data_IF_155102018431
#
_entry.id   IF_155102018431
#
_cell.length_a   1.000
_cell.length_b   1.000
_cell.length_c   1.000
_cell.angle_alpha   90.00
_cell.angle_beta   90.00
_cell.angle_gamma   90.00
#
_symmetry.space_group_name_H-M   'P 1'
#
loop_
_entity.id
_entity.type
_entity.pdbx_description
1 polymer ?
#
# COMPACT_ATOMS: atom_id res chain seq x y z
N UNK A 1 -50.41 -42.60 3.64
CA UNK A 1 -49.39 -43.61 3.05
C UNK A 1 -48.91 -42.18 2.74
N UNK A 2 -47.76 -42.12 3.01
CA UNK A 2 -46.76 -40.85 2.54
C UNK A 2 -45.73 -41.19 1.35
N UNK A 3 -46.69 -40.48 0.17
CA UNK A 3 -45.63 -40.99 -1.24
C UNK A 3 -44.50 -41.03 -1.26
N UNK A 4 -43.83 -41.73 -1.96
CA UNK A 4 -42.40 -42.03 -2.66
C UNK A 4 -41.71 -40.80 -2.90
N UNK A 5 -42.39 -39.70 -3.34
CA UNK A 5 -42.13 -38.16 -3.62
C UNK A 5 -41.84 -37.89 -1.90
N UNK A 6 -41.87 -37.68 -0.77
CA UNK A 6 -41.47 -37.13 0.20
C UNK A 6 -40.28 -37.70 0.50
N UNK A 7 -40.17 -39.32 0.39
CA UNK A 7 -38.74 -40.03 0.95
C UNK A 7 -37.88 -39.29 0.06
N UNK A 8 -37.83 -39.03 -1.07
CA UNK A 8 -37.02 -38.88 -1.87
C UNK A 8 -36.48 -37.23 -1.58
N UNK A 9 -37.21 -36.42 -1.19
CA UNK A 9 -37.67 -35.14 -0.91
C UNK A 9 -36.26 -34.83 0.24
N UNK A 10 -36.85 -35.75 0.86
CA UNK A 10 -35.57 -35.81 2.83
C UNK A 10 -34.50 -35.87 2.36
N UNK A 11 -34.05 -36.83 1.16
CA UNK A 11 -32.60 -36.85 1.19
C UNK A 11 -32.09 -36.57 0.39
N UNK A 12 -33.13 -35.80 -0.99
CA UNK A 12 -32.01 -34.84 -2.23
C UNK A 12 -31.77 -33.36 -1.29
N UNK A 13 -32.19 -32.89 -0.65
CA UNK A 13 -32.04 -31.42 0.03
C UNK A 13 -30.81 -31.64 0.48
N UNK A 14 -30.37 -32.17 1.61
CA UNK A 14 -28.77 -32.06 1.98
C UNK A 14 -27.89 -32.34 1.59
N UNK A 15 -28.12 -33.05 0.56
CA UNK A 15 -26.97 -33.57 -0.90
C UNK A 15 -27.14 -32.46 -1.67
N UNK A 16 -28.13 -31.48 -1.83
CA UNK A 16 -28.14 -30.04 -2.62
C UNK A 16 -27.24 -28.99 -1.96
N UNK A 17 -27.50 -29.02 -0.39
CA UNK A 17 -26.87 -28.22 0.34
C UNK A 17 -25.29 -28.80 0.53
N UNK A 18 -24.73 -29.95 0.54
CA UNK A 18 -23.19 -30.30 0.63
C UNK A 18 -22.93 -30.24 -0.94
N UNK A 19 -23.44 -30.47 -2.13
CA UNK A 19 -22.91 -29.83 -3.40
C UNK A 19 -22.88 -28.85 -3.21
N UNK A 20 -23.35 -27.78 -2.72
CA UNK A 20 -23.40 -25.92 -2.64
C UNK A 20 -22.30 -25.63 -1.90
N UNK A 21 -22.09 -26.11 -0.54
CA UNK A 21 -21.00 -26.23 0.51
C UNK A 21 -19.87 -26.41 -0.18
N UNK A 22 -19.54 -27.58 -1.33
CA UNK A 22 -18.32 -28.13 -1.40
C UNK A 22 -17.84 -27.11 -3.02
N UNK A 23 -18.45 -26.55 -3.18
CA UNK A 23 -18.35 -25.52 -5.37
C UNK A 23 -16.62 -25.11 -5.06
N UNK A 24 -16.77 -24.72 -3.77
CA UNK A 24 -15.16 -24.06 -3.55
C UNK A 24 -13.97 -25.37 -3.63
N UNK A 25 -14.23 -26.26 -3.26
CA UNK A 25 -13.76 -27.14 -2.85
C UNK A 25 -13.52 -27.75 -4.05
N UNK A 26 -14.79 -27.95 -4.96
CA UNK A 26 -14.66 -28.42 -6.75
C UNK A 26 -13.45 -27.66 -7.37
N UNK A 27 -13.48 -26.40 -7.29
CA UNK A 27 -12.45 -25.42 -7.97
C UNK A 27 -11.33 -25.83 -7.87
N UNK A 28 -11.02 -26.35 -6.62
CA UNK A 28 -9.45 -26.05 -6.03
C UNK A 28 -8.76 -27.61 -6.51
N UNK A 29 -9.99 -28.64 -6.96
CA UNK A 29 -9.44 -29.95 -7.53
C UNK A 29 -9.17 -30.09 -9.11
N UNK A 30 -9.82 -28.73 -9.81
CA UNK A 30 -9.45 -28.80 -11.23
C UNK A 30 -8.33 -28.33 -12.01
N UNK A 31 -6.71 -29.09 -11.86
CA UNK A 31 -5.90 -28.85 -12.80
C UNK A 31 -5.38 -27.18 -13.15
N UNK A 32 -6.52 -26.97 -14.32
CA UNK A 32 -6.45 -25.62 -14.59
C UNK A 32 -6.46 -24.76 -13.92
N UNK A 33 -7.76 -24.34 -12.60
CA UNK A 33 -8.00 -23.42 -12.07
C UNK A 33 -6.93 -23.11 -10.73
N UNK A 34 -6.57 -24.55 -10.60
CA UNK A 34 -5.85 -24.65 -9.15
C UNK A 34 -4.71 -23.41 -9.10
N UNK A 35 -3.76 -23.41 -9.94
CA UNK A 35 -2.86 -22.73 -9.73
C UNK A 35 -3.19 -21.27 -10.20
N UNK A 36 -4.38 -20.70 -10.50
CA UNK A 36 -4.78 -19.55 -10.41
C UNK A 36 -5.48 -19.11 -9.27
N UNK A 37 -6.14 -19.90 -8.23
CA UNK A 37 -6.90 -19.66 -7.46
C UNK A 37 -5.90 -19.84 -6.41
N UNK A 38 -4.50 -20.30 -6.50
CA UNK A 38 -3.56 -20.11 -5.01
C UNK A 38 -2.45 -18.64 -5.41
N UNK A 39 -2.37 -18.47 -6.69
CA UNK A 39 -1.51 -17.05 -6.92
C UNK A 39 -2.73 -16.06 -6.18
N UNK A 40 -4.03 -15.86 -6.71
CA UNK A 40 -4.61 -15.09 -6.18
C UNK A 40 -5.13 -15.08 -4.79
N UNK A 41 -5.26 -16.22 -3.74
CA UNK A 41 -4.75 -16.41 -2.53
C UNK A 41 -3.78 -15.66 -1.89
N UNK A 42 -2.79 -16.34 -2.68
CA UNK A 42 -1.76 -15.27 -1.78
C UNK A 42 -1.43 -13.88 -1.91
N UNK A 43 -2.08 -13.21 -2.84
CA UNK A 43 -2.10 -11.81 -3.28
C UNK A 43 -2.46 -11.17 -2.04
N UNK A 44 -3.83 -11.44 -1.24
CA UNK A 44 -4.54 -11.34 0.19
C UNK A 44 -5.03 -12.53 0.95
N UNK A 45 -3.44 -12.73 1.26
CA UNK A 45 -3.65 -14.44 1.88
C UNK A 45 -4.84 -13.70 3.77
N UNK A 46 -4.12 -12.91 4.23
CA UNK A 46 -5.06 -12.44 5.46
C UNK A 46 -6.28 -12.45 5.32
N UNK A 47 -6.89 -11.68 4.75
CA UNK A 47 -8.52 -11.18 3.90
C UNK A 47 -8.97 -12.70 4.02
N UNK A 48 -8.57 -13.67 2.77
CA UNK A 48 -8.93 -14.66 1.70
C UNK A 48 -9.48 -15.63 2.94
N UNK A 49 -7.66 -15.87 3.98
CA UNK A 49 -8.25 -17.00 5.20
C UNK A 49 -9.67 -16.40 5.95
N UNK A 50 -9.83 -15.12 6.21
CA UNK A 50 -10.87 -14.51 7.26
C UNK A 50 -12.06 -14.86 6.54
N UNK A 51 -12.38 -14.49 5.41
CA UNK A 51 -13.72 -14.76 4.57
C UNK A 51 -13.84 -16.60 4.32
N UNK A 52 -12.88 -16.69 4.06
CA UNK A 52 -13.17 -18.48 3.99
C UNK A 52 -12.99 -19.42 5.26
N UNK A 53 -12.89 -18.77 6.53
CA UNK A 53 -13.45 -19.54 7.63
C UNK A 53 -14.79 -18.62 8.19
N UNK A 54 -15.22 -17.79 7.85
CA UNK A 54 -16.54 -17.25 7.76
C UNK A 54 -17.49 -18.21 6.99
N UNK A 55 -17.35 -17.98 5.99
CA UNK A 55 -17.89 -18.89 4.86
C UNK A 55 -18.18 -20.69 5.39
N UNK A 56 -16.88 -21.13 5.98
CA UNK A 56 -16.87 -22.79 6.37
C UNK A 56 -18.07 -22.55 7.86
N UNK A 57 -17.77 -21.85 8.92
CA UNK A 57 -18.90 -21.58 9.47
C UNK A 57 -20.27 -21.61 8.98
N UNK A 58 -20.47 -20.45 8.44
CA UNK A 58 -22.32 -20.40 7.73
C UNK A 58 -22.31 -21.62 7.20
N UNK A 59 -21.64 -22.18 6.10
CA UNK A 59 -21.99 -23.44 5.11
C UNK A 59 -21.99 -24.63 6.31
N UNK A 60 -21.31 -24.85 7.50
CA UNK A 60 -21.58 -25.88 8.03
C UNK A 60 -22.61 -25.31 8.93
N UNK A 61 -23.30 -24.56 9.64
CA UNK A 61 -24.08 -24.47 10.20
C UNK A 61 -25.56 -24.47 9.31
N UNK A 62 -25.38 -24.11 7.89
CA UNK A 62 -26.50 -24.35 7.27
C UNK A 62 -26.44 -25.65 6.87
N UNK A 63 -25.40 -26.72 6.18
CA UNK A 63 -25.63 -27.96 6.45
C UNK A 63 -25.65 -28.72 7.34
N UNK A 64 -25.89 -28.71 8.92
CA UNK A 64 -26.04 -29.04 9.80
C UNK A 64 -27.61 -29.12 10.53
N UNK A 65 -28.16 -27.57 9.85
CA UNK A 65 -29.44 -27.31 10.08
C UNK A 65 -30.33 -27.91 9.13
N UNK A 66 -29.99 -28.52 7.78
CA UNK A 66 -31.10 -29.34 6.86
C UNK A 66 -30.93 -30.67 7.42
N UNK A 67 -29.98 -31.25 7.70
CA UNK A 67 -29.35 -32.50 8.11
C UNK A 67 -30.57 -32.32 9.46
N UNK A 68 -30.44 -32.04 10.23
CA UNK A 68 -31.43 -31.92 11.39
C UNK A 68 -32.23 -32.17 11.29
N UNK A 69 -33.39 -31.17 10.14
CA UNK A 69 -34.78 -30.64 10.08
C UNK A 69 -34.83 -32.40 8.79
N UNK A 70 -34.06 -32.66 8.24
CA UNK A 70 -34.34 -33.77 7.46
C UNK A 70 -34.53 -35.23 8.44
N UNK A 71 -34.05 -35.13 9.57
CA UNK A 71 -34.00 -36.15 10.66
C UNK A 71 -35.43 -35.97 11.12
N UNK A 72 -35.58 -35.41 11.46
CA UNK A 72 -36.77 -34.34 12.43
C UNK A 72 -37.87 -35.22 11.69
N UNK A 73 -38.17 -34.93 10.21
CA UNK A 73 -39.06 -35.11 9.23
C UNK A 73 -39.08 -36.47 9.11
N UNK A 74 -37.95 -37.24 9.01
CA UNK A 74 -37.17 -38.72 8.93
C UNK A 74 -38.37 -39.41 9.82
N UNK A 75 -37.93 -39.05 10.90
CA UNK A 75 -38.53 -39.50 12.61
C UNK A 75 -40.20 -39.75 12.71
N UNK A 76 -40.89 -38.19 12.05
CA UNK A 76 -42.14 -37.96 12.35
C UNK A 76 -42.60 -38.87 10.61
N UNK A 77 -42.17 -39.09 9.38
CA UNK A 77 -43.08 -40.38 8.83
C UNK A 77 -42.41 -41.50 9.00
N UNK A 78 -41.85 -42.10 9.65
CA UNK A 78 -41.12 -43.43 9.78
C UNK A 78 -42.36 -43.81 10.92
N UNK A 79 -42.83 -43.05 11.88
CA UNK A 79 -43.87 -43.47 12.77
C UNK A 79 -43.37 -43.90 14.07
N UNK A 80 -41.83 -43.84 14.02
CA UNK A 80 -40.92 -44.66 15.74
C UNK A 80 -41.24 -43.63 16.72
N UNK A 81 -41.90 -43.87 17.43
CA UNK A 81 -41.76 -43.53 18.63
C UNK A 81 -40.90 -42.99 19.98
N UNK A 82 -39.74 -43.86 19.73
CA UNK A 82 -38.53 -44.18 20.88
C UNK A 82 -37.71 -43.12 20.32
N UNK A 83 -37.37 -42.49 18.85
CA UNK A 83 -36.30 -41.81 18.55
C UNK A 83 -36.48 -40.10 19.22
N UNK A 84 -35.56 -39.72 20.37
CA UNK A 84 -35.79 -38.47 20.10
C UNK A 84 -34.97 -37.35 18.83
N UNK A 85 -35.46 -36.59 18.54
CA UNK A 85 -34.54 -35.53 18.13
C UNK A 85 -35.11 -33.76 18.62
N UNK A 86 -33.63 -33.01 18.64
CA UNK A 86 -34.02 -31.71 18.88
C UNK A 86 -34.74 -30.88 19.07
N UNK A 87 -35.41 -31.01 17.81
CA UNK A 87 -36.21 -30.07 17.11
C UNK A 87 -37.42 -30.09 17.22
N UNK A 88 -37.85 -31.48 17.62
CA UNK A 88 -39.32 -32.27 17.91
C UNK A 88 -39.30 -32.90 19.36
N UNK A 89 -38.17 -32.50 20.47
CA UNK A 89 -38.39 -33.13 21.58
C UNK A 89 -38.92 -34.54 22.04
N UNK A 90 -39.81 -34.32 22.29
CA UNK A 90 -40.82 -35.82 22.53
C UNK A 90 -41.81 -35.67 21.51
N UNK A 91 -42.42 -34.98 21.05
CA UNK A 91 -43.72 -35.05 19.82
C UNK A 91 -44.14 -36.25 19.18
N UNK A 92 -42.94 -37.44 18.61
CA UNK A 92 -43.02 -38.39 18.17
C UNK A 92 -43.82 -39.46 19.50
N UNK A 93 -43.45 -39.83 20.49
CA UNK A 93 -44.54 -40.13 21.57
C UNK A 93 -45.77 -39.71 21.37
N UNK A 94 -46.43 -38.34 21.32
CA UNK A 94 -47.51 -38.15 21.70
C UNK A 94 -47.89 -38.34 20.12
N UNK A 95 -47.37 -38.88 19.00
CA UNK A 95 -48.29 -38.95 18.11
C UNK A 95 -48.67 -40.68 17.83
N UNK A 96 -47.69 -41.29 18.33
CA UNK A 96 -47.58 -42.83 17.89
C UNK A 96 -47.37 -43.55 19.08
N UNK A 97 -47.29 -43.05 20.58
CA UNK A 97 -47.61 -43.77 21.86
C UNK A 97 -48.73 -43.52 22.04
N UNK A 98 -50.31 -44.24 22.42
CA UNK A 98 -51.35 -44.09 22.42
C UNK A 98 -52.08 -43.43 23.67
N UNK A 99 -50.91 -42.81 24.61
CA UNK A 99 -51.27 -42.43 26.13
C UNK A 99 -50.44 -41.36 26.42
N UNK A 100 -51.32 -39.83 25.76
CA UNK A 100 -50.40 -38.69 25.78
C UNK A 100 -52.37 -37.49 26.46
N UNK A 101 -53.04 -37.15 27.38
CA UNK A 101 -53.85 -36.08 27.11
C UNK A 101 -53.50 -34.69 26.88
N UNK A 102 -52.18 -34.43 26.89
CA UNK A 102 -51.31 -33.04 26.35
C UNK A 102 -51.20 -32.72 25.23
N UNK A 103 -51.58 -33.24 24.13
CA UNK A 103 -50.90 -33.51 22.87
C UNK A 103 -50.96 -32.02 22.09
N UNK A 104 -52.13 -31.13 22.53
CA UNK A 104 -51.92 -29.89 21.82
C UNK A 104 -50.43 -28.94 22.49
N UNK A 105 -50.19 -28.86 23.61
CA UNK A 105 -49.40 -27.96 24.59
C UNK A 105 -48.04 -28.86 23.62
N UNK A 106 -48.15 -30.31 23.63
CA UNK A 106 -46.73 -30.47 23.34
C UNK A 106 -46.49 -30.09 21.39
N UNK A 107 -47.32 -29.98 20.85
CA UNK A 107 -47.37 -29.59 19.29
C UNK A 107 -46.78 -28.49 19.30
N UNK A 108 -47.59 -26.93 19.90
CA UNK A 108 -47.17 -26.23 20.13
C UNK A 108 -45.52 -25.53 20.59
N UNK A 109 -45.09 -26.91 21.68
CA UNK A 109 -43.83 -26.47 22.24
C UNK A 109 -43.04 -27.27 21.31
N UNK A 110 -43.40 -28.08 20.54
CA UNK A 110 -42.11 -27.95 19.31
C UNK A 110 -42.25 -27.32 17.80
N UNK A 111 -43.47 -26.72 17.66
CA UNK A 111 -43.59 -25.51 17.00
C UNK A 111 -42.67 -24.30 17.41
N UNK A 112 -42.64 -23.98 18.75
CA UNK A 112 -41.99 -22.79 19.26
C UNK A 112 -40.45 -23.16 19.63
N UNK A 113 -40.18 -24.43 19.77
CA UNK A 113 -38.54 -24.70 19.59
C UNK A 113 -38.00 -25.00 17.93
N UNK A 114 -38.72 -25.43 16.86
CA UNK A 114 -38.28 -25.57 15.73
C UNK A 114 -38.07 -23.81 15.36
N UNK A 115 -39.33 -23.13 15.99
CA UNK A 115 -39.00 -21.27 14.85
C UNK A 115 -38.33 -21.10 15.83
N UNK A 116 -37.39 -21.02 16.93
CA UNK A 116 -36.36 -20.59 17.69
C UNK A 116 -35.21 -21.09 16.90
N UNK A 117 -34.95 -22.49 16.83
CA UNK A 117 -34.01 -22.89 16.14
C UNK A 117 -33.90 -22.55 14.27
N UNK A 118 -34.89 -22.40 13.89
CA UNK A 118 -34.96 -21.76 12.65
C UNK A 118 -34.20 -20.36 12.59
N UNK A 119 -34.65 -19.56 13.39
CA UNK A 119 -34.57 -17.73 13.22
C UNK A 119 -33.22 -17.91 13.89
N UNK A 120 -32.95 -18.46 14.92
CA UNK A 120 -31.06 -18.52 15.10
C UNK A 120 -30.48 -19.14 14.56
N UNK A 121 -30.65 -20.14 13.62
CA UNK A 121 -29.30 -20.30 12.44
C UNK A 121 -29.39 -19.45 11.60
N UNK A 122 -30.52 -18.91 10.93
CA UNK A 122 -30.93 -17.90 9.81
C UNK A 122 -30.29 -17.01 9.92
N UNK A 123 -30.06 -16.30 11.26
CA UNK A 123 -29.52 -15.13 11.86
C UNK A 123 -28.13 -15.32 11.79
N UNK A 124 -27.58 -16.39 12.09
CA UNK A 124 -26.22 -17.02 12.13
C UNK A 124 -25.89 -16.92 10.48
N UNK A 125 -26.14 -17.38 9.78
CA UNK A 125 -26.12 -17.19 8.14
C UNK A 125 -26.21 -16.15 7.57
N UNK A 126 -26.77 -15.14 7.50
CA UNK A 126 -27.25 -13.91 7.61
C UNK A 126 -25.93 -13.32 7.92
N UNK A 127 -25.56 -13.01 9.55
CA UNK A 127 -24.37 -12.73 10.06
C UNK A 127 -23.37 -13.13 9.40
N UNK A 128 -22.61 -14.22 8.94
CA UNK A 128 -21.94 -14.36 8.15
C UNK A 128 -21.91 -14.28 6.59
N UNK A 129 -22.97 -14.02 5.96
CA UNK A 129 -22.51 -13.35 4.62
C UNK A 129 -22.36 -12.17 4.57
N UNK A 130 -22.98 -11.33 5.92
CA UNK A 130 -22.99 -9.72 5.58
C UNK A 130 -21.40 -9.59 6.47
N UNK A 131 -20.80 -10.40 7.27
CA UNK A 131 -19.24 -10.36 7.27
C UNK A 131 -18.37 -10.27 6.66
N UNK A 132 -18.56 -11.73 5.88
CA UNK A 132 -18.18 -12.06 4.71
C UNK A 132 -17.66 -10.71 3.71
N UNK A 133 -18.99 -10.03 3.28
CA UNK A 133 -19.05 -8.96 2.45
C UNK A 133 -18.51 -7.82 2.73
N UNK A 134 -18.63 -7.70 4.33
CA UNK A 134 -17.55 -6.78 4.78
C UNK A 134 -16.03 -6.63 4.92
N UNK A 135 -15.69 -8.04 4.90
CA UNK A 135 -14.54 -8.19 5.16
C UNK A 135 -13.89 -8.00 3.48
N UNK A 136 -14.82 -8.42 2.42
CA UNK A 136 -14.13 -8.14 1.17
C UNK A 136 -13.87 -7.00 0.96
N UNK A 137 -14.71 -6.17 1.60
CA UNK A 137 -15.00 -4.48 1.22
C UNK A 137 -13.86 -4.05 1.98
N UNK A 138 -12.97 -4.71 3.50
CA UNK A 138 -12.02 -3.90 4.33
C UNK A 138 -11.04 -4.60 3.50
N UNK A 139 -10.66 -5.13 2.70
CA UNK A 139 -9.65 -5.84 1.61
C UNK A 139 -9.21 -4.75 0.97
N UNK A 140 -10.53 -4.36 0.44
CA UNK A 140 -10.62 -3.37 -0.63
C UNK A 140 -9.65 -1.99 -0.57
N UNK A 141 -10.22 -1.54 0.92
CA UNK A 141 -9.93 -0.53 2.22
C UNK A 141 -8.18 -1.16 1.84
N UNK A 142 -7.88 -2.14 2.54
CA UNK A 142 -6.48 -2.17 3.16
C UNK A 142 -5.40 -2.12 1.24
N UNK A 143 -5.72 -2.43 0.36
CA UNK A 143 -5.38 -2.45 -1.06
C UNK A 143 -5.27 -1.05 -1.24
N UNK A 144 -5.93 -0.07 -1.51
CA UNK A 144 -5.81 1.07 -1.70
C UNK A 144 -4.81 1.97 -1.23
N UNK A 145 -5.03 1.66 0.44
CA UNK A 145 -4.09 1.97 1.26
C UNK A 145 -2.66 1.98 0.91
N UNK A 146 -2.47 0.43 0.36
CA UNK A 146 -1.14 0.23 0.16
C UNK A 146 -0.31 0.77 -1.16
N UNK A 147 -1.70 0.99 -1.44
CA UNK A 147 -1.18 2.00 -3.44
C UNK A 147 -0.80 3.01 -2.55
N UNK A 148 -1.96 3.73 -2.15
CA UNK A 148 -1.75 5.40 -1.30
C UNK A 148 -0.25 5.08 -1.06
N UNK A 149 0.23 4.89 0.29
CA UNK A 149 1.29 4.71 0.36
C UNK A 149 2.87 4.69 -0.19
N UNK A 150 2.54 3.29 -1.75
CA UNK A 150 3.25 2.89 -2.76
C UNK A 150 3.41 4.32 -2.89
N UNK A 151 2.42 5.09 -3.36
CA UNK A 151 2.67 6.32 -4.39
C UNK A 151 3.41 7.12 -3.24
N UNK A 152 3.00 7.72 -2.41
CA UNK A 152 3.88 8.08 -1.50
C UNK A 152 5.27 8.01 -1.65
N UNK A 153 5.90 6.75 -1.11
CA UNK A 153 7.05 6.57 -1.73
C UNK A 153 7.84 6.71 -2.79
N UNK A 154 6.94 6.48 -4.28
CA UNK A 154 7.40 7.27 -5.33
C UNK A 154 7.95 8.83 -5.32
N UNK A 155 6.92 9.17 -4.77
CA UNK A 155 7.24 10.46 -4.87
C UNK A 155 8.11 11.17 -3.91
N UNK A 156 8.16 10.29 -3.08
CA UNK A 156 9.72 10.95 -2.03
C UNK A 156 11.01 10.31 -3.08
N UNK A 157 11.00 9.12 -3.71
CA UNK A 157 12.51 8.44 -4.57
C UNK A 157 12.81 9.28 -5.83
N UNK A 158 11.25 9.89 -6.06
CA UNK A 158 12.34 10.23 -7.83
C UNK A 158 12.67 11.76 -7.47
N UNK A 159 12.95 12.53 -6.37
CA UNK A 159 13.94 13.36 -5.82
C UNK A 159 15.21 13.31 -5.99
N UNK A 160 15.74 12.02 -5.99
CA UNK A 160 16.91 11.42 -6.99
C UNK A 160 16.87 12.15 -8.59
N UNK A 161 17.79 13.46 -8.58
CA UNK A 161 19.08 13.51 -8.52
C UNK A 161 20.20 13.36 -9.72
N UNK A 162 20.18 13.70 -10.44
CA UNK A 162 20.94 14.37 -11.75
C UNK A 162 21.91 12.74 -12.21
N UNK A 163 22.43 12.67 -12.97
CA UNK A 163 23.84 11.96 -13.68
C UNK A 163 23.25 11.04 -14.59
N UNK A 164 23.41 10.54 -15.81
CA UNK A 164 24.56 11.46 -16.70
C UNK A 164 25.15 9.95 -17.62
N UNK A 165 24.81 9.55 -18.69
CA UNK A 165 24.45 9.23 -19.55
C UNK A 165 25.58 8.01 -19.59
N UNK A 166 24.73 6.73 -19.32
CA UNK A 166 25.18 4.73 -19.57
C UNK A 166 24.64 4.21 -19.55
N UNK A 167 24.43 3.45 -20.77
CA UNK A 167 23.15 2.57 -20.86
C UNK A 167 23.10 2.03 -19.28
N UNK A 168 23.75 1.50 -18.91
CA UNK A 168 23.47 0.69 -17.32
C UNK A 168 22.81 1.60 -16.64
N UNK A 169 22.88 3.44 -16.61
CA UNK A 169 21.75 4.04 -15.51
C UNK A 169 20.41 4.05 -16.28
N UNK A 170 19.99 3.67 -17.89
CA UNK A 170 18.67 3.98 -18.14
C UNK A 170 17.79 2.70 -18.00
N UNK A 171 18.60 1.31 -17.88
CA UNK A 171 18.26 0.30 -17.19
C UNK A 171 17.64 0.05 -15.75
N UNK A 172 18.86 0.60 -14.70
CA UNK A 172 18.41 1.29 -13.57
C UNK A 172 17.27 2.19 -13.36
N UNK A 173 17.08 3.25 -14.44
CA UNK A 173 16.07 4.14 -14.28
C UNK A 173 14.83 3.36 -14.59
N UNK A 174 14.73 2.26 -15.31
CA UNK A 174 13.38 1.64 -16.08
C UNK A 174 13.36 0.75 -15.16
N UNK A 175 14.25 -0.47 -14.36
CA UNK A 175 13.47 -1.20 -13.23
C UNK A 175 13.02 -0.45 -11.80
N UNK A 176 13.60 0.94 -11.73
CA UNK A 176 13.15 1.46 -10.86
C UNK A 176 11.37 1.98 -10.87
N UNK A 177 11.03 2.07 -12.15
CA UNK A 177 10.18 2.88 -12.67
C UNK A 177 9.19 1.54 -12.91
N UNK A 178 9.73 -0.05 -13.24
CA UNK A 178 8.83 -1.38 -13.18
C UNK A 178 8.59 -1.40 -11.36
N UNK A 179 9.73 -1.11 -10.80
CA UNK A 179 9.31 -1.60 -9.06
C UNK A 179 8.30 -1.10 -9.06
N UNK A 180 8.44 0.73 -9.08
CA UNK A 180 7.80 1.48 -8.57
C UNK A 180 5.77 1.69 -8.98
N UNK A 181 5.71 1.06 -10.06
CA UNK A 181 4.96 0.91 -10.53
C UNK A 181 4.21 -0.56 -10.21
N UNK A 182 4.60 -1.39 -9.94
CA UNK A 182 4.54 -3.06 -9.56
C UNK A 182 3.68 -2.89 -8.04
N UNK A 183 4.13 -1.74 -7.19
CA UNK A 183 3.36 -1.93 -5.76
C UNK A 183 2.16 -1.87 -5.89
N UNK A 184 1.60 -0.17 -6.36
CA UNK A 184 0.64 0.20 -6.85
C UNK A 184 -0.90 -0.97 -7.04
N UNK A 185 -0.14 -1.72 -8.23
CA UNK A 185 -0.37 -2.84 -8.86
C UNK A 185 -0.82 -3.57 -8.28
N UNK A 186 0.21 -4.18 -7.53
CA UNK A 186 -0.18 -5.51 -6.25
C UNK A 186 -1.35 -5.14 -5.63
N UNK A 187 -1.63 -3.82 -4.75
CA UNK A 187 -1.81 -2.99 -3.70
C UNK A 187 -3.65 -2.87 -4.14
N UNK A 188 -4.01 -2.81 -5.85
CA UNK A 188 -5.27 -2.97 -6.65
C UNK A 188 -5.60 -4.39 -6.74
N UNK A 189 -4.54 -5.35 -6.88
CA UNK A 189 -4.93 -6.93 -6.96
C UNK A 189 -5.63 -7.60 -5.95
N UNK A 190 -4.86 -7.13 -4.67
CA UNK A 190 -5.18 -7.13 -3.02
C UNK A 190 -6.83 -6.79 -2.81
N UNK A 191 -6.91 -5.68 -3.30
CA UNK A 191 -8.20 -5.07 -3.02
C UNK A 191 -9.20 -6.37 -3.99
N UNK A 192 -8.92 -5.94 -5.37
CA UNK A 192 -10.06 -6.74 -6.04
C UNK A 192 -10.12 -8.00 -5.93
N UNK A 193 -9.40 -8.99 -5.93
CA UNK A 193 -9.53 -10.15 -5.09
C UNK A 193 -10.25 -10.73 -3.75
N UNK A 194 -9.85 -9.46 -2.77
CA UNK A 194 -10.26 -9.76 -1.46
C UNK A 194 -12.06 -9.52 -1.68
N UNK A 195 -12.34 -8.42 -2.43
CA UNK A 195 -14.21 -8.12 -2.72
C UNK A 195 -14.64 -9.36 -3.54
N UNK A 196 -13.97 -10.18 -4.52
CA UNK A 196 -14.52 -11.04 -5.30
C UNK A 196 -14.85 -12.15 -4.24
N UNK A 197 -13.75 -12.68 -3.74
CA UNK A 197 -14.18 -13.63 -2.73
C UNK A 197 -15.24 -13.42 -1.09
N UNK A 198 -15.31 -12.16 -0.95
CA UNK A 198 -16.14 -11.18 -0.18
C UNK A 198 -17.43 -11.79 -0.74
N UNK A 199 -17.61 -11.23 -1.91
CA UNK A 199 -19.42 -11.65 -2.97
C UNK A 199 -19.51 -13.06 -3.25
N UNK A 200 -18.53 -13.71 -3.82
CA UNK A 200 -18.88 -15.04 -4.16
C UNK A 200 -18.93 -15.59 -2.92
N UNK A 201 -19.02 -15.84 -1.93
CA UNK A 201 -19.12 -16.27 -0.71
C UNK A 201 -20.20 -16.23 0.06
N UNK A 202 -20.74 -14.85 -0.23
CA UNK A 202 -22.38 -14.24 0.51
C UNK A 202 -23.28 -14.96 -0.65
N UNK A 203 -22.89 -15.05 -1.94
CA UNK A 203 -23.67 -15.62 -3.20
C UNK A 203 -24.09 -17.10 -2.61
N UNK A 204 -22.69 -18.29 -2.70
CA UNK A 204 -22.91 -19.42 -2.32
C UNK A 204 -23.61 -19.88 -0.66
N UNK A 205 -23.64 -18.43 0.53
CA UNK A 205 -24.13 -18.86 1.62
C UNK A 205 -25.71 -18.38 1.30
N UNK A 206 -25.90 -17.75 0.91
CA UNK A 206 -27.32 -17.09 0.06
C UNK A 206 -28.22 -17.85 -0.42
N UNK A 207 -27.60 -18.88 -1.47
CA UNK A 207 -28.25 -19.92 -2.10
C UNK A 207 -28.36 -20.94 -1.10
N UNK A 208 -27.76 -21.44 0.01
CA UNK A 208 -27.98 -22.22 1.48
C UNK A 208 -28.92 -22.03 2.05
N UNK A 209 -29.26 -20.65 2.19
CA UNK A 209 -30.39 -20.13 2.77
C UNK A 209 -31.21 -20.22 2.03
N UNK A 210 -31.61 -20.10 1.15
CA UNK A 210 -32.79 -19.87 0.65
C UNK A 210 -32.96 -22.04 0.85
N UNK A 211 -31.71 -22.98 0.40
CA UNK A 211 -32.14 -24.30 0.79
C UNK A 211 -32.61 -25.01 2.48
N UNK A 212 -32.00 -23.84 3.36
CA UNK A 212 -32.22 -24.05 4.70
C UNK A 212 -33.49 -23.65 5.31
N UNK A 213 -34.49 -22.36 4.65
CA UNK A 213 -35.84 -22.00 4.71
C UNK A 213 -36.58 -23.14 4.16
N UNK A 214 -36.38 -23.27 2.40
CA UNK A 214 -36.88 -24.51 2.15
C UNK A 214 -37.11 -26.08 3.18
N UNK A 215 -36.18 -26.12 3.30
CA UNK A 215 -36.19 -26.90 4.37
C UNK A 215 -36.66 -27.41 5.80
N UNK A 216 -36.74 -26.31 6.51
CA UNK A 216 -37.65 -25.39 7.31
C UNK A 216 -39.15 -25.56 7.63
N UNK A 217 -39.45 -24.91 6.46
CA UNK A 217 -40.85 -24.82 5.99
C UNK A 217 -41.86 -25.99 5.50
N UNK A 218 -40.81 -26.83 4.76
CA UNK A 218 -40.93 -28.70 4.97
C UNK A 218 -41.46 -29.04 5.96
N UNK A 219 -40.65 -28.52 7.07
CA UNK A 219 -41.09 -29.24 8.49
C UNK A 219 -42.64 -28.78 9.28
N UNK A 220 -42.05 -27.74 9.16
CA UNK A 220 -43.49 -26.84 9.57
C UNK A 220 -44.83 -27.43 8.97
N UNK A 221 -45.30 -27.57 7.49
CA UNK A 221 -45.94 -28.19 6.86
C UNK A 221 -46.06 -29.89 7.30
N UNK A 222 -45.05 -30.72 7.59
CA UNK A 222 -45.39 -31.76 8.49
C UNK A 222 -45.63 -32.07 9.51
N UNK A 223 -45.12 -31.16 10.82
CA UNK A 223 -46.03 -30.98 11.69
C UNK A 223 -47.29 -30.41 11.53
N UNK A 224 -48.14 -29.71 10.57
CA UNK A 224 -49.19 -28.89 10.64
C UNK A 224 -50.17 -30.31 10.42
N UNK A 225 -49.78 -31.33 9.27
CA UNK A 225 -50.17 -31.88 8.85
C UNK A 225 -50.74 -33.40 9.41
N UNK A 226 -49.90 -33.54 10.28
CA UNK A 226 -49.52 -34.50 11.13
C UNK A 226 -50.69 -34.14 12.97
N UNK A 227 -50.51 -32.89 12.79
CA UNK A 227 -51.71 -32.12 14.35
C UNK A 227 -52.94 -32.28 13.47
N UNK A 228 -52.98 -32.18 12.11
CA UNK A 228 -54.41 -31.88 11.84
C UNK A 228 -54.85 -33.82 11.79
N UNK A 229 -54.31 -34.53 11.23
CA UNK A 229 -54.43 -35.79 11.22
C UNK A 229 -54.92 -36.36 12.34
N UNK A 230 -53.96 -36.27 13.57
CA UNK A 230 -53.88 -36.36 15.37
C UNK A 230 -55.75 -35.51 15.64
N UNK A 231 -56.16 -34.87 15.54
CA UNK A 231 -57.47 -34.00 15.70
C UNK A 231 -58.21 -34.79 15.00
N UNK A 232 -58.14 -34.94 13.89
CA UNK A 232 -59.11 -36.41 12.77
C UNK A 232 -59.76 -37.24 13.86
N UNK A 233 -58.38 -38.20 14.14
CA UNK A 233 -58.66 -39.13 14.70
C UNK A 233 -59.28 -39.34 16.48
N UNK A 234 -58.94 -37.74 16.66
CA UNK A 234 -59.26 -38.01 18.60
C UNK A 234 -60.86 -37.65 17.88
N UNK A 235 -61.07 -37.20 17.08
CA UNK A 235 -63.11 -36.80 16.89
C UNK A 235 -63.19 -37.74 16.54
N UNK A 236 -63.03 -39.03 15.41
CA UNK A 236 -63.50 -40.11 15.14
C UNK A 236 -63.47 -41.10 16.28
N UNK A 237 -62.86 -41.04 17.04
CA UNK A 237 -62.78 -42.30 18.85
C UNK A 237 -64.11 -41.28 19.52
N UNK A 238 -64.61 -40.21 19.32
CA UNK A 238 -65.18 -39.45 20.36
C UNK A 238 -66.89 -39.39 19.72
N UNK A 239 -66.80 -39.36 18.35
CA UNK A 239 -68.32 -39.96 17.79
C UNK A 239 -69.12 -41.09 18.18
N UNK A 240 -68.21 -42.19 18.80
CA UNK A 240 -68.38 -42.86 19.12
C UNK A 240 -69.05 -43.31 20.55
N UNK A 241 -69.11 -41.81 21.53
CA UNK A 241 -69.13 -42.07 22.99
C UNK A 241 -70.01 -40.69 22.76
N UNK A 242 -70.98 -40.99 22.96
CA UNK A 242 -72.48 -39.74 23.19
C UNK A 242 -72.14 -38.92 24.35
N UNK A 243 -71.56 -37.61 24.06
CA UNK A 243 -70.93 -36.37 24.11
C UNK A 243 -71.01 -34.91 23.25
N UNK A 244 -71.91 -34.85 22.47
CA UNK A 244 -71.89 -34.02 21.50
C UNK A 244 -71.69 -33.02 21.68
N UNK A 245 -72.12 -32.30 22.86
CA UNK A 245 -72.17 -30.81 23.14
C UNK A 245 -70.37 -30.66 23.63
N UNK A 246 -69.98 -31.14 24.33
CA UNK A 246 -68.80 -30.60 24.76
C UNK A 246 -67.54 -30.82 23.75
N UNK A 247 -67.52 -31.95 22.83
CA UNK A 247 -66.80 -32.30 21.98
C UNK A 247 -66.53 -31.22 20.80
N UNK A 248 -68.14 -30.96 20.07
CA UNK A 248 -67.25 -29.74 18.97
C UNK A 248 -67.28 -28.85 19.82
N UNK A 249 -67.46 -28.04 20.93
CA UNK A 249 -66.53 -27.33 21.66
C UNK A 249 -64.85 -26.97 21.77
N UNK A 250 -64.65 -28.68 22.06
CA UNK A 250 -62.97 -29.14 22.05
C UNK A 250 -62.62 -28.61 20.75
N UNK A 251 -63.13 -29.07 19.48
CA UNK A 251 -62.42 -29.34 18.03
C UNK A 251 -62.61 -28.02 17.48
N UNK A 252 -63.53 -27.53 17.77
CA UNK A 252 -64.11 -25.80 17.62
C UNK A 252 -62.79 -24.96 18.12
N UNK A 253 -62.42 -24.91 19.13
CA UNK A 253 -61.28 -24.52 20.31
C UNK A 253 -60.00 -25.12 19.58
N UNK A 254 -59.69 -25.80 18.99
CA UNK A 254 -58.73 -26.72 18.25
C UNK A 254 -58.40 -26.32 17.13
N UNK A 255 -59.47 -26.09 16.15
CA UNK A 255 -59.24 -25.71 15.12
C UNK A 255 -59.18 -24.07 14.76
N UNK A 256 -60.17 -23.22 15.99
CA UNK A 256 -59.96 -21.98 16.14
C UNK A 256 -57.93 -21.49 16.55
N UNK A 257 -57.56 -22.21 17.22
CA UNK A 257 -56.02 -22.60 17.78
C UNK A 257 -55.51 -22.61 16.86
N UNK A 258 -55.18 -23.73 15.70
CA UNK A 258 -54.83 -23.80 14.65
C UNK A 258 -55.07 -23.02 13.77
N UNK A 259 -56.13 -22.36 13.70
CA UNK A 259 -56.53 -21.37 12.58
C UNK A 259 -55.76 -19.87 12.45
N UNK A 260 -55.73 -19.67 13.60
CA UNK A 260 -55.15 -18.18 14.61
C UNK A 260 -53.67 -18.79 14.48
N UNK A 261 -52.75 -19.64 14.78
CA UNK A 261 -51.63 -19.85 14.28
C UNK A 261 -51.05 -20.23 12.84
N UNK A 262 -52.31 -20.70 11.79
CA UNK A 262 -51.79 -20.45 10.62
C UNK A 262 -52.11 -19.00 10.44
N UNK A 263 -52.63 -18.28 10.83
CA UNK A 263 -52.91 -16.52 10.64
C UNK A 263 -52.21 -16.09 10.57
N UNK A 264 -51.54 -16.43 12.33
CA UNK A 264 -50.14 -15.37 13.07
C UNK A 264 -48.69 -16.53 11.99
N UNK A 265 -48.84 -17.69 11.56
CA UNK A 265 -47.89 -18.45 10.77
C UNK A 265 -47.97 -17.41 9.15
N UNK A 266 -48.90 -17.51 8.77
CA UNK A 266 -49.00 -16.41 7.28
C UNK A 266 -48.54 -15.15 7.71
N UNK A 267 -49.24 -14.66 8.15
CA UNK A 267 -48.61 -13.40 8.81
C UNK A 267 -47.08 -13.01 9.41
N UNK A 268 -46.34 -14.00 9.83
CA UNK A 268 -45.13 -14.22 10.49
C UNK A 268 -44.32 -14.17 9.19
N UNK A 269 -44.96 -15.03 8.02
CA UNK A 269 -44.10 -15.38 6.73
C UNK A 269 -44.64 -14.52 6.06
N UNK A 270 -45.64 -13.79 5.74
CA UNK A 270 -45.38 -12.07 5.12
C UNK A 270 -44.69 -11.51 5.08
N UNK A 271 -44.61 -10.88 6.75
CA UNK A 271 -43.66 -10.13 7.37
C UNK A 271 -42.72 -10.36 7.05
N UNK A 272 -41.94 -11.59 7.15
CA UNK A 272 -39.97 -12.36 6.91
C UNK A 272 -40.43 -11.86 4.98
N UNK A 273 -41.67 -12.13 4.48
CA UNK A 273 -40.96 -11.80 3.29
C UNK A 273 -41.07 -10.70 3.04
N UNK A 274 -41.67 -9.62 3.54
CA UNK A 274 -41.72 -8.30 3.86
C UNK A 274 -40.22 -7.68 4.21
N UNK A 275 -39.90 -7.89 5.56
CA UNK A 275 -39.13 -7.62 6.08
C UNK A 275 -37.96 -8.02 5.46
N UNK A 276 -37.62 -9.36 4.67
CA UNK A 276 -36.66 -9.99 4.00
C UNK A 276 -36.33 -9.04 2.02
N UNK A 277 -37.38 -8.28 2.22
CA UNK A 277 -37.74 -8.21 0.83
C UNK A 277 -37.28 -6.31 1.23
N UNK A 278 -37.50 -5.57 2.24
CA UNK A 278 -37.32 -4.64 2.63
C UNK A 278 -35.47 -4.74 3.54
N UNK A 279 -35.08 -5.51 3.80
CA UNK A 279 -33.54 -6.18 4.33
C UNK A 279 -32.96 -5.88 3.02
N UNK A 280 -33.53 -6.61 1.87
CA UNK A 280 -32.29 -7.03 0.50
C UNK A 280 -32.62 -5.79 0.16
N UNK A 281 -34.07 -4.83 -0.02
CA UNK A 281 -33.88 -3.47 -1.00
C UNK A 281 -32.71 -3.02 -0.37
N UNK A 282 -33.26 -2.69 1.35
CA UNK A 282 -32.00 -1.84 2.12
C UNK A 282 -30.52 -2.14 2.10
N UNK A 283 -30.42 -3.34 1.66
CA UNK A 283 -28.81 -3.79 1.38
C UNK A 283 -28.20 -3.30 -0.35
N UNK A 284 -29.78 -4.12 -1.15
CA UNK A 284 -29.19 -3.21 -2.58
C UNK A 284 -28.78 -1.86 -2.77
N UNK A 285 -29.67 -0.77 -1.96
CA UNK A 285 -29.58 0.17 -1.36
C UNK A 285 -28.24 0.77 -1.17
N UNK A 286 -28.00 0.20 0.10
CA UNK A 286 -26.63 0.56 1.24
C UNK A 286 -25.51 -0.03 -0.21
N UNK A 287 -25.83 -1.07 -1.07
CA UNK A 287 -24.70 -1.26 -1.78
C UNK A 287 -24.18 -0.49 -2.59
N UNK A 288 -25.46 0.11 -3.53
CA UNK A 288 -25.54 1.00 -4.26
C UNK A 288 -24.94 2.45 -3.86
N UNK A 289 -25.18 2.68 -2.69
CA UNK A 289 -24.69 4.28 -1.92
C UNK A 289 -23.33 3.61 -1.50
N UNK A 290 -22.90 2.60 -1.65
CA UNK A 290 -21.40 2.38 -0.57
C UNK A 290 -20.45 2.02 -2.12
N UNK A 291 -21.61 1.72 -3.46
CA UNK A 291 -20.42 2.06 -4.95
C UNK A 291 -20.51 3.09 -5.29
N UNK A 292 -21.45 4.13 -4.88
CA UNK A 292 -21.47 5.40 -5.41
C UNK A 292 -20.53 6.06 -4.51
N UNK A 293 -20.51 6.36 -3.38
CA UNK A 293 -19.35 6.42 -1.97
C UNK A 293 -17.88 6.30 -2.81
N UNK A 294 -17.87 4.67 -3.09
CA UNK A 294 -16.78 4.71 -3.21
C UNK A 294 -16.56 4.99 -4.68
N UNK A 295 -17.09 5.34 -5.56
CA UNK A 295 -17.18 5.57 -6.90
C UNK A 295 -15.95 7.44 -6.02
N UNK A 296 -16.54 8.24 -5.67
CA UNK A 296 -16.45 9.18 -5.19
C UNK A 296 -15.13 9.48 -4.73
N UNK A 297 -15.05 8.58 -3.83
CA UNK A 297 -13.64 8.38 -3.23
C UNK A 297 -12.63 8.12 -4.21
N UNK A 298 -12.83 7.32 -4.99
CA UNK A 298 -11.76 6.50 -5.93
C UNK A 298 -11.91 7.75 -6.82
N UNK A 299 -12.75 9.00 -7.44
CA UNK A 299 -12.20 10.36 -8.19
C UNK A 299 -11.04 10.91 -7.06
N UNK A 300 -11.74 11.07 -6.01
CA UNK A 300 -11.20 12.23 -5.30
C UNK A 300 -9.53 11.73 -4.63
N UNK A 301 -9.78 10.54 -5.10
CA UNK A 301 -8.18 9.68 -5.02
C UNK A 301 -7.14 10.03 -6.02
N UNK A 302 -8.16 10.23 -7.71
CA UNK A 302 -7.27 10.62 -8.77
C UNK A 302 -6.82 11.76 -8.82
N UNK A 303 -7.81 12.51 -8.14
CA UNK A 303 -7.44 14.04 -8.53
C UNK A 303 -6.23 14.40 -7.37
N UNK A 304 -6.25 13.96 -5.86
CA UNK A 304 -5.74 14.21 -5.18
C UNK A 304 -4.04 13.22 -5.67
N UNK A 305 -4.11 12.51 -6.51
CA UNK A 305 -3.14 12.02 -6.79
C UNK A 305 -2.38 12.62 -8.04
N UNK A 306 -3.21 13.51 -9.29
CA UNK A 306 -2.43 14.32 -9.87
C UNK A 306 -2.09 15.40 -9.70
N UNK A 307 -2.43 16.15 -8.44
CA UNK A 307 -2.20 17.35 -7.98
C UNK A 307 -0.83 17.06 -7.04
N UNK A 308 -1.06 16.05 -6.67
CA UNK A 308 0.99 15.42 -6.24
C UNK A 308 1.73 15.52 -7.26
N UNK A 309 1.12 14.98 -8.49
CA UNK A 309 2.43 14.99 -9.73
C UNK A 309 2.58 16.46 -9.90
N UNK A 310 2.11 17.28 -9.85
CA UNK A 310 1.83 18.15 -10.27
C UNK A 310 2.68 19.34 -9.76
N UNK A 311 2.47 18.95 -8.66
CA UNK A 311 3.55 19.84 -7.25
C UNK A 311 4.70 19.52 -7.09
N UNK A 312 4.84 17.88 -7.56
CA UNK A 312 6.14 16.94 -7.75
C UNK A 312 7.13 17.82 -8.65
N UNK A 313 6.38 17.63 -10.16
CA UNK A 313 7.14 18.41 -11.16
C UNK A 313 7.76 19.48 -10.70
N UNK A 314 6.68 20.73 -10.18
CA UNK A 314 6.75 21.73 -10.01
C UNK A 314 8.31 22.24 -8.94
N UNK A 315 8.13 20.99 -8.38
CA UNK A 315 9.97 20.84 -7.06
C UNK A 315 11.54 20.50 -8.31
N UNK A 316 10.64 20.01 -8.54
CA UNK A 316 11.73 18.91 -9.48
C UNK A 316 12.05 19.86 -10.55
N UNK A 317 11.49 21.09 -11.25
CA UNK A 317 11.86 21.77 -12.00
C UNK A 317 12.67 22.91 -11.00
N UNK A 318 12.55 23.25 -10.08
CA UNK A 318 12.82 24.00 -9.00
C UNK A 318 14.05 23.76 -8.91
N UNK A 319 14.49 22.69 -8.54
CA UNK A 319 15.82 22.04 -8.28
C UNK A 319 16.73 22.29 -9.03
N UNK A 320 16.17 21.89 -10.28
CA UNK A 320 17.44 21.60 -11.21
C UNK A 320 17.57 23.43 -11.70
N UNK A 321 16.38 24.48 -11.91
CA UNK A 321 17.51 25.61 -11.95
C UNK A 321 18.24 26.39 -10.50
N UNK A 322 17.81 25.03 -9.37
CA UNK A 322 19.15 26.10 -8.70
C UNK A 322 20.35 25.17 -8.56
N UNK A 323 20.25 23.96 -9.10
CA UNK A 323 21.16 22.74 -9.35
C UNK A 323 22.24 24.19 -10.61
N UNK A 324 21.75 24.00 -11.61
CA UNK A 324 22.39 24.75 -12.61
C UNK A 324 22.38 26.46 -12.50
N UNK A 325 21.94 26.85 -11.35
CA UNK A 325 22.24 28.44 -11.21
C UNK A 325 23.82 28.06 -9.75
N UNK A 326 23.67 26.96 -9.29
CA UNK A 326 25.16 26.39 -8.73
C UNK A 326 26.56 26.28 -9.70
N UNK A 327 25.96 25.84 -10.78
CA UNK A 327 27.21 24.99 -11.34
C UNK A 327 27.43 26.16 -12.24
N UNK A 328 27.05 27.85 -12.88
CA UNK A 328 27.42 28.40 -13.19
C UNK A 328 27.90 29.33 -12.81
N UNK A 329 27.52 29.65 -11.12
CA UNK A 329 28.31 30.26 -10.24
C UNK A 329 29.66 29.68 -9.80
N UNK A 330 29.62 28.15 -9.48
CA UNK A 330 31.05 27.46 -9.55
C UNK A 330 32.09 27.84 -10.96
N UNK A 331 31.57 27.73 -11.92
CA UNK A 331 32.59 27.76 -13.41
C UNK A 331 32.82 29.45 -13.19
N UNK A 332 32.21 30.15 -12.80
CA UNK A 332 32.39 31.72 -12.71
C UNK A 332 33.62 31.80 -12.30
N UNK A 333 33.15 31.24 -10.56
CA UNK A 333 34.80 31.18 -9.67
C UNK A 333 35.75 30.61 -9.92
N UNK A 334 35.59 29.53 -10.85
CA UNK A 334 36.62 28.73 -11.20
C UNK A 334 37.77 29.40 -12.61
N UNK A 335 36.74 30.32 -12.76
CA UNK A 335 37.13 31.25 -13.96
C UNK A 335 37.94 32.25 -13.81
N UNK A 336 37.65 33.27 -12.77
CA UNK A 336 37.75 34.34 -11.27
C UNK A 336 39.59 33.25 -10.91
N UNK A 337 39.30 32.39 -10.52
CA UNK A 337 40.63 32.07 -9.98
C UNK A 337 41.69 31.49 -10.63
N UNK A 338 41.47 31.02 -12.32
CA UNK A 338 42.11 30.70 -12.68
C UNK A 338 42.97 32.48 -13.22
N UNK A 339 42.03 33.42 -13.40
CA UNK A 339 42.54 34.59 -14.27
C UNK A 339 43.57 35.43 -12.88
N UNK A 340 43.34 34.87 -11.56
CA UNK A 340 44.41 34.81 -10.19
C UNK A 340 45.24 34.47 -10.27
N UNK A 341 45.50 33.51 -10.73
CA UNK A 341 46.26 32.00 -10.43
C UNK A 341 47.41 32.76 -11.93
N UNK A 342 47.21 33.29 -13.24
CA UNK A 342 47.72 33.55 -13.99
C UNK A 342 48.62 34.88 -13.56
N UNK A 343 47.13 35.83 -13.40
CA UNK A 343 48.24 36.73 -12.60
C UNK A 343 49.22 36.87 -11.81
N UNK A 344 49.14 36.00 -10.51
CA UNK A 344 50.34 35.40 -10.04
C UNK A 344 51.78 34.75 -10.45
N UNK A 345 51.16 34.21 -11.87
CA UNK A 345 52.16 33.77 -12.62
C UNK A 345 53.09 34.84 -13.13
N UNK A 346 52.19 35.55 -13.76
CA UNK A 346 53.14 36.89 -14.34
C UNK A 346 53.90 37.49 -13.21
N UNK A 347 53.28 38.09 -12.09
CA UNK A 347 54.12 38.75 -11.21
C UNK A 347 55.31 37.95 -10.82
N UNK A 348 55.62 36.60 -10.66
CA UNK A 348 56.54 35.94 -9.70
C UNK A 348 57.66 35.86 -10.99
N UNK A 349 57.19 35.70 -12.53
CA UNK A 349 58.22 35.70 -13.50
C UNK A 349 58.94 37.39 -13.82
N UNK A 350 58.04 38.56 -13.33
CA UNK A 350 58.22 39.74 -13.20
C UNK A 350 59.41 39.79 -11.86
N UNK A 351 58.94 39.30 -11.06
CA UNK A 351 59.54 39.23 -9.38
C UNK A 351 61.41 38.56 -9.83
N UNK A 352 61.61 37.10 -10.49
CA UNK A 352 62.48 36.97 -10.75
C UNK A 352 63.82 37.84 -12.12
N UNK A 353 62.63 38.28 -13.19
CA UNK A 353 63.58 39.24 -13.86
C UNK A 353 64.24 40.52 -12.76
N UNK A 354 63.23 40.98 -12.50
CA UNK A 354 64.10 41.74 -11.57
C UNK A 354 64.90 41.45 -10.63
N UNK A 355 64.91 40.08 -10.11
CA UNK A 355 66.24 40.09 -9.40
C UNK A 355 67.09 39.59 -10.70
N UNK A 356 67.14 38.89 -11.53
CA UNK A 356 68.10 38.80 -12.17
C UNK A 356 68.60 40.22 -12.48
N UNK A 357 68.07 41.29 -13.35
CA UNK A 357 68.52 42.37 -13.35
C UNK A 357 69.16 43.03 -12.24
N UNK A 358 68.48 43.11 -10.67
CA UNK A 358 69.60 43.33 -9.68
C UNK A 358 71.04 42.83 -9.37
N UNK A 359 70.80 41.31 -9.20
CA UNK A 359 72.22 40.74 -9.81
C UNK A 359 73.28 41.45 -10.67
N UNK A 360 72.54 41.64 -12.36
CA UNK A 360 73.27 41.88 -13.09
C UNK A 360 74.32 43.47 -12.71
N UNK A 361 73.20 44.42 -12.36
CA UNK A 361 73.54 45.84 -11.74
C UNK A 361 74.60 45.85 -10.77
N UNK A 362 74.28 45.06 -9.97
CA UNK A 362 75.45 44.51 -8.71
C UNK A 362 77.06 44.30 -9.04
N UNK A 363 76.87 42.98 -10.29
CA UNK A 363 78.07 42.81 -10.90
C UNK A 363 78.90 44.12 -11.61
N UNK A 364 78.17 44.71 -12.55
CA UNK A 364 78.43 46.12 -13.17
C UNK A 364 78.94 47.03 -12.26
N UNK A 365 78.26 47.48 -10.89
CA UNK A 365 78.87 48.09 -9.94
C UNK A 365 80.07 47.76 -9.70
N UNK A 366 80.59 46.63 -9.27
CA UNK A 366 81.50 45.90 -8.47
C UNK A 366 82.21 46.32 -9.76
N UNK A 367 82.56 45.44 -11.02
CA UNK A 367 83.37 45.84 -12.10
C UNK A 367 84.27 47.35 -12.55
N UNK A 368 83.15 48.17 -12.37
CA UNK A 368 82.80 49.45 -11.89
C UNK A 368 83.97 50.13 -11.38
N UNK A 369 83.79 49.90 -10.04
CA UNK A 369 84.29 49.87 -8.56
C UNK A 369 86.08 49.13 -9.10
N UNK A 370 86.36 48.24 -9.43
CA UNK A 370 87.82 47.66 -9.96
C UNK A 370 88.14 48.63 -10.68
N UNK A 371 87.58 49.26 -11.75
CA UNK A 371 88.07 49.92 -12.64
C UNK A 371 88.74 51.13 -12.38
N UNK A 372 87.94 51.82 -11.18
CA UNK A 372 88.45 53.00 -10.67
C UNK A 372 89.11 52.63 -9.35
N UNK A 373 89.92 51.62 -9.33
CA UNK A 373 90.98 51.07 -8.38
C UNK A 373 91.99 51.18 -9.11
N UNK A 374 91.82 50.72 -10.62
CA UNK A 374 92.83 50.45 -10.87
C UNK A 374 93.35 51.90 -11.89
N UNK A 375 92.39 52.90 -12.51
CA UNK A 375 92.39 54.18 -12.39
C UNK A 375 93.34 55.18 -11.66
N UNK A 376 92.72 54.66 -10.71
CA UNK A 376 93.57 55.67 -9.11
C UNK A 376 94.62 55.38 -8.97
N UNK A 377 95.05 54.03 -9.18
CA UNK A 377 96.78 53.29 -9.14
C UNK A 377 97.63 54.10 -10.50
N UNK A 378 96.92 54.14 -11.95
CA UNK A 378 97.63 54.64 -12.69
C UNK A 378 97.94 56.22 -12.27
N UNK A 379 97.09 56.59 -12.19
CA UNK A 379 97.26 58.30 -11.70
C UNK A 379 98.34 58.29 -10.58
N UNK A 380 98.37 57.46 -9.76
CA UNK A 380 99.17 57.72 -8.54
C UNK A 380 100.68 57.37 -9.34
N UNK A 381 100.68 56.67 -9.96
CA UNK A 381 102.04 56.20 -11.00
C UNK A 381 102.37 57.54 -11.98
N UNK A 382 101.58 58.42 -12.58
CA UNK A 382 101.39 59.16 -13.48
C UNK A 382 101.95 60.16 -12.78
N UNK A 383 101.42 60.26 -11.83
CA UNK A 383 101.57 61.64 -10.49
C UNK A 383 103.05 61.55 -9.68
N UNK A 384 103.45 60.52 -9.39
CA UNK A 384 104.95 59.81 -9.37
C UNK A 384 106.04 60.29 -10.52
N UNK A 385 105.56 59.79 -11.60
CA UNK A 385 106.67 59.72 -12.86
C UNK A 385 106.85 61.48 -12.91
N UNK A 386 105.75 62.49 -13.26
CA UNK A 386 105.70 63.72 -13.23
C UNK A 386 106.59 64.61 -12.11
N UNK A 387 106.25 64.13 -10.66
CA UNK A 387 107.37 64.38 -9.65
C UNK A 387 108.80 64.56 -9.84
N UNK A 388 109.08 63.26 -10.51
CA UNK A 388 110.63 62.97 -10.76
C UNK A 388 111.10 63.85 -11.67
N UNK A 389 110.42 63.97 -12.89
CA UNK A 389 110.41 64.73 -14.00
C UNK A 389 110.36 66.33 -13.68
N UNK A 390 109.76 66.87 -12.57
CA UNK A 390 109.91 68.03 -11.95
C UNK A 390 111.10 68.27 -11.27
N UNK A 391 111.55 67.01 -10.24
CA UNK A 391 113.25 67.05 -9.89
C UNK A 391 114.11 67.37 -10.58
N UNK A 392 114.12 66.36 -12.20
CA UNK A 392 114.68 66.18 -13.03
C UNK A 392 115.00 67.61 -13.62
N UNK A 393 114.26 68.20 -14.09
CA UNK A 393 114.10 69.63 -14.81
C UNK A 393 114.41 71.21 -13.89
N UNK A 394 113.65 70.70 -12.53
CA UNK A 394 114.58 71.79 -11.74
C UNK A 394 116.52 71.64 -11.66
N UNK A 395 117.03 70.47 -11.09
CA UNK A 395 118.26 70.21 -11.25
C UNK A 395 118.99 71.00 -12.63
N UNK A 396 118.01 70.49 -13.69
CA UNK A 396 118.97 70.81 -14.82
C UNK A 396 118.77 72.38 -15.10
N UNK A 397 117.90 72.69 -15.34
CA UNK A 397 117.58 74.59 -16.10
C UNK A 397 118.24 75.71 -14.46
N UNK A 398 117.85 75.43 -13.57
CA UNK A 398 118.15 76.12 -12.44
C UNK A 398 119.57 76.66 -12.48
N UNK A 399 121.06 75.67 -12.90
CA UNK A 399 122.16 76.41 -13.21
C UNK A 399 122.13 77.28 -14.04
N UNK A 400 121.65 76.41 -15.75
CA UNK A 400 121.55 77.26 -17.11
C UNK A 400 121.02 79.09 -16.34
N UNK A 401 120.06 78.95 -15.66
CA UNK A 401 119.45 80.38 -15.56
C UNK A 401 119.78 81.02 -14.79
N UNK A 402 120.83 80.33 -13.70
CA UNK A 402 122.09 81.30 -12.88
C UNK A 402 123.28 82.28 -13.92
N UNK A 403 123.89 81.12 -14.75
CA UNK A 403 124.77 80.99 -15.84
C UNK A 403 124.52 82.13 -16.71
N UNK A 404 122.74 82.12 -17.30
CA UNK A 404 122.38 83.55 -17.92
C UNK A 404 122.12 85.00 -17.57
N UNK A 405 121.74 84.90 -16.37
CA UNK A 405 121.40 85.95 -15.43
C UNK A 405 122.89 87.12 -15.02
N UNK A 406 124.14 85.82 -15.04
CA UNK A 406 125.15 86.68 -15.02
C UNK A 406 126.12 86.77 -16.00
N UNK A 407 125.93 86.11 -17.13
CA UNK A 407 126.09 86.78 -18.22
C UNK A 407 125.38 88.11 -18.62
N UNK A 408 124.59 88.05 -18.82
CA UNK A 408 123.52 89.26 -19.01
C UNK A 408 124.04 90.69 -18.06
N UNK A 409 124.46 90.45 -16.67
CA UNK A 409 124.85 91.58 -16.03
C UNK A 409 126.68 91.84 -16.55
N UNK A 410 127.33 91.31 -16.95
CA UNK A 410 128.46 91.23 -17.59
C UNK A 410 128.61 92.06 -19.19
N UNK A 411 127.86 91.23 -19.88
CA UNK A 411 127.14 92.34 -21.29
C UNK A 411 126.57 93.98 -20.50
N UNK A 412 125.92 94.12 -20.04
CA UNK A 412 124.99 95.64 -19.27
C UNK A 412 126.40 96.25 -19.15
N UNK A 413 127.70 95.74 -18.10
CA UNK A 413 129.00 96.42 -17.66
C UNK A 413 129.59 97.09 -18.77
N UNK A 414 129.72 96.63 -20.34
CA UNK A 414 130.73 97.05 -21.21
C UNK A 414 130.31 98.14 -22.66
N UNK A 415 128.80 98.69 -22.17
CA UNK A 415 128.15 99.15 -22.58
C UNK A 415 128.40 100.73 -22.77
N UNK A 416 129.53 101.38 -21.56
CA UNK A 416 129.02 102.63 -21.16
C UNK A 416 130.81 102.54 -20.84
N UNK A 417 131.91 102.91 -22.00
CA UNK A 417 133.20 103.85 -21.82
C UNK A 417 133.38 103.68 -22.88
#
# INVERSE_FOLDING_TARGET
MISIKNKFSILIIPILSLVVALIPAMFLFSPYLRGYIFSTYRASAIFNTAILTIYSIGAFVSFYSIVEVGRARFILSSGDGDKNCRLISNLNKVFYSAEYPNAGSLISSANESAFKTKTQRLSLIHTCMNTSTMMGLLGTFFGLSVTVASVVVLLDKSGLGGGGGNSSEILDVIVNIMKSLSAPLRGMNIAFVASIYGVVSAILLGVQTIICRSAYNSLFYCLREMSIEYLKRNDEQIDLNNNRVNTGRIIAKGINSILEQVINLNNTTDKQYNITAEVLSGIDMNMSRINSCLSSINDVLVILSQEQVILKSGIDSAKKMISEGICLQMKNHQEYSNKCNDILKGNLSIAAEIDSISGQQEKNHLEHLDMLKENATENKMYADILLKEMESSHSTFYPLFEKLVEMHKALTSKVTK
#
